data_IF_831951353894
#
_entry.id   IF_831951353894
#
_cell.length_a   1.000
_cell.length_b   1.000
_cell.length_c   1.000
_cell.angle_alpha   90.00
_cell.angle_beta   90.00
_cell.angle_gamma   90.00
#
_symmetry.space_group_name_H-M   'P 1'
#
loop_
_entity.id
_entity.type
_entity.pdbx_description
1 polymer ?
#
# COMPACT_ATOMS: atom_id res chain seq x y z
N UNK A 1 31.76 0.99 -22.61
CA UNK A 1 30.18 0.85 -22.99
C UNK A 1 29.55 1.88 -21.74
N UNK A 2 29.49 2.98 -22.17
CA UNK A 2 29.57 4.70 -22.07
C UNK A 2 27.83 4.26 -21.09
N UNK A 3 27.95 5.00 -20.30
CA UNK A 3 26.56 4.83 -19.19
C UNK A 3 26.27 6.25 -19.93
N UNK A 4 24.93 6.45 -21.15
CA UNK A 4 24.61 7.77 -21.12
C UNK A 4 23.81 8.30 -19.92
N UNK A 5 24.19 9.86 -19.65
CA UNK A 5 23.42 9.91 -17.87
C UNK A 5 21.66 10.27 -18.75
N UNK A 6 20.76 9.29 -17.52
CA UNK A 6 19.35 9.01 -18.44
C UNK A 6 18.82 10.24 -17.37
N UNK A 7 18.30 11.06 -17.61
CA UNK A 7 17.51 12.37 -17.30
C UNK A 7 16.70 12.24 -16.28
N UNK A 8 16.79 13.09 -15.64
CA UNK A 8 15.59 13.00 -13.98
C UNK A 8 14.49 12.99 -14.19
N UNK A 9 13.49 12.54 -13.49
CA UNK A 9 11.96 12.14 -13.41
C UNK A 9 11.16 13.50 -13.57
N UNK A 10 10.47 13.79 -14.35
CA UNK A 10 10.20 14.66 -14.64
C UNK A 10 8.67 15.39 -13.77
N UNK A 11 9.16 16.42 -12.84
CA UNK A 11 8.55 17.06 -11.93
C UNK A 11 6.37 17.22 -12.42
N UNK A 12 5.68 16.31 -11.61
CA UNK A 12 4.49 17.06 -12.04
C UNK A 12 4.15 18.59 -12.37
N UNK A 13 2.80 19.05 -12.79
CA UNK A 13 2.88 20.44 -13.48
C UNK A 13 2.99 20.96 -12.32
N UNK A 14 4.02 21.79 -11.44
CA UNK A 14 3.50 23.08 -10.77
C UNK A 14 3.20 24.23 -11.24
N UNK A 15 2.17 25.15 -10.60
CA UNK A 15 1.70 26.46 -11.28
C UNK A 15 3.39 27.00 -10.82
N UNK A 16 3.68 28.14 -12.26
CA UNK A 16 4.69 29.00 -12.10
C UNK A 16 4.96 29.36 -10.90
N UNK A 17 6.72 29.04 -10.42
CA UNK A 17 7.49 29.20 -9.39
C UNK A 17 8.15 30.82 -9.70
N UNK A 18 7.48 32.05 -8.91
CA UNK A 18 8.80 32.64 -8.33
C UNK A 18 9.49 32.59 -7.78
N UNK A 19 10.07 32.52 -7.64
CA UNK A 19 11.86 32.18 -6.61
C UNK A 19 11.80 32.66 -5.23
N UNK A 20 11.78 31.08 -4.38
CA UNK A 20 11.57 30.97 -3.14
C UNK A 20 12.42 30.18 -2.57
N UNK A 21 13.30 30.97 -1.95
CA UNK A 21 14.49 30.50 -1.07
C UNK A 21 13.78 29.98 0.34
N UNK A 22 13.10 28.86 0.53
CA UNK A 22 12.70 28.66 1.91
C UNK A 22 14.18 28.87 2.80
N UNK A 23 13.95 29.50 3.75
CA UNK A 23 14.45 29.71 4.77
C UNK A 23 14.51 28.67 6.09
N UNK A 24 15.11 28.47 7.43
CA UNK A 24 15.07 27.80 8.10
C UNK A 24 13.95 27.54 9.20
N UNK A 25 13.30 28.91 9.08
CA UNK A 25 12.09 29.25 9.78
C UNK A 25 11.00 28.85 9.03
N UNK A 26 10.48 28.18 7.94
CA UNK A 26 9.85 27.85 7.14
C UNK A 26 9.89 25.99 7.39
N UNK A 27 10.79 25.53 7.89
CA UNK A 27 10.82 24.02 8.54
C UNK A 27 10.83 24.29 9.80
N UNK A 28 10.90 25.53 10.61
CA UNK A 28 10.43 25.78 11.80
C UNK A 28 8.54 25.86 12.26
N UNK A 29 8.12 25.65 10.83
CA UNK A 29 6.84 25.78 10.60
C UNK A 29 5.74 24.49 10.50
N UNK A 30 6.99 23.32 10.58
CA UNK A 30 6.60 22.34 10.45
C UNK A 30 6.48 22.13 12.04
N UNK A 31 6.83 22.82 12.89
CA UNK A 31 6.92 22.74 14.69
C UNK A 31 6.01 24.13 15.25
N UNK A 32 4.86 23.77 14.85
CA UNK A 32 4.04 24.33 15.70
C UNK A 32 3.90 23.38 17.18
N UNK A 33 5.00 23.39 17.48
CA UNK A 33 4.81 23.54 18.87
C UNK A 33 4.17 24.61 19.92
N UNK A 34 3.03 24.70 19.60
CA UNK A 34 2.05 25.20 20.84
C UNK A 34 2.39 24.39 22.19
N UNK A 35 3.92 24.95 22.68
CA UNK A 35 3.67 24.81 24.73
C UNK A 35 2.75 25.05 24.77
N UNK A 36 1.90 24.59 24.63
CA UNK A 36 0.49 24.59 26.13
C UNK A 36 1.33 23.82 27.09
N UNK A 37 1.09 24.44 27.88
CA UNK A 37 1.63 24.34 29.14
C UNK A 37 0.24 23.42 29.67
N UNK A 38 -0.13 22.40 29.47
CA UNK A 38 -0.84 21.44 30.35
C UNK A 38 -0.47 21.21 31.38
N UNK A 39 -0.76 22.01 32.00
CA UNK A 39 -1.01 21.59 33.62
C UNK A 39 -1.68 20.24 33.19
N UNK A 40 -0.93 19.11 34.22
CA UNK A 40 -1.40 17.79 34.08
C UNK A 40 -2.80 17.63 34.93
N UNK A 41 -3.99 17.35 34.00
CA UNK A 41 -5.18 17.16 34.69
C UNK A 41 -5.27 16.15 35.66
N UNK A 42 -5.43 16.17 37.04
CA UNK A 42 -6.01 15.00 37.78
C UNK A 42 -6.40 13.67 37.51
N UNK A 43 -5.99 12.71 37.43
CA UNK A 43 -6.91 11.54 36.96
C UNK A 43 -7.78 11.04 37.18
N UNK A 44 -8.93 11.34 36.07
CA UNK A 44 -10.10 11.57 35.98
C UNK A 44 -9.91 10.35 34.67
N UNK A 45 -10.01 9.17 35.10
CA UNK A 45 -9.95 7.79 33.51
C UNK A 45 -10.75 8.29 32.58
N UNK A 46 -9.84 8.44 31.56
CA UNK A 46 -9.98 8.76 30.19
C UNK A 46 -10.59 7.61 29.63
N UNK A 47 -11.44 6.99 29.48
CA UNK A 47 -12.02 5.71 28.71
C UNK A 47 -11.23 6.38 26.87
N UNK A 48 -10.59 6.00 26.47
CA UNK A 48 -10.26 6.02 25.18
C UNK A 48 -11.23 6.17 23.67
N UNK A 49 -10.90 6.87 23.25
CA UNK A 49 -12.05 7.41 21.53
C UNK A 49 -12.33 5.71 21.49
N UNK A 50 -13.55 4.86 20.87
CA UNK A 50 -13.82 4.02 20.41
C UNK A 50 -12.94 3.97 19.28
N UNK A 51 -12.11 2.53 18.92
CA UNK A 51 -11.44 2.48 17.23
C UNK A 51 -12.71 2.87 16.78
N UNK A 52 -13.07 3.45 15.60
CA UNK A 52 -13.87 2.75 14.59
C UNK A 52 -13.94 1.70 14.41
N UNK A 53 -14.83 0.62 14.37
CA UNK A 53 -14.31 -0.31 13.84
C UNK A 53 -14.08 -0.32 12.28
N UNK A 54 -12.64 -0.49 11.73
CA UNK A 54 -12.30 -0.39 10.49
C UNK A 54 -12.34 -2.01 9.82
N UNK A 55 -13.13 -2.45 9.77
CA UNK A 55 -14.34 -3.75 9.30
C UNK A 55 -14.36 -3.52 7.26
N UNK A 56 -13.30 -3.43 7.05
CA UNK A 56 -13.54 -3.44 5.36
C UNK A 56 -13.66 -4.82 4.49
N UNK A 57 -15.22 -5.23 3.88
CA UNK A 57 -15.99 -4.76 3.66
C UNK A 57 -16.72 -4.62 5.11
N UNK A 58 -17.50 -3.75 5.16
CA UNK A 58 -18.83 -3.67 5.67
C UNK A 58 -19.94 -4.29 5.98
N UNK A 59 -19.70 -5.84 6.81
CA UNK A 59 -20.41 -6.76 6.37
C UNK A 59 -21.42 -7.05 6.95
N UNK A 60 -22.98 -7.59 7.11
CA UNK A 60 -23.73 -7.47 7.64
C UNK A 60 -23.70 -8.76 9.03
N UNK A 61 -24.29 -8.63 10.14
CA UNK A 61 -23.75 -9.90 11.02
C UNK A 61 -24.51 -11.12 10.61
N UNK A 62 -25.15 -11.09 9.93
CA UNK A 62 -25.31 -12.51 8.74
C UNK A 62 -24.39 -12.96 7.66
N UNK A 63 -23.68 -12.17 6.87
CA UNK A 63 -22.93 -12.17 6.16
C UNK A 63 -21.81 -12.83 6.90
N UNK A 64 -21.45 -12.40 7.59
CA UNK A 64 -20.26 -11.79 8.75
C UNK A 64 -20.47 -13.41 9.14
N UNK A 65 -21.03 -14.01 9.55
CA UNK A 65 -21.52 -15.55 10.24
C UNK A 65 -21.26 -16.57 8.88
N UNK A 66 -22.20 -16.07 7.84
CA UNK A 66 -21.75 -17.02 6.63
C UNK A 66 -20.06 -17.43 6.05
N UNK A 67 -19.81 -16.55 6.24
CA UNK A 67 -18.27 -16.55 6.30
C UNK A 67 -17.62 -16.76 7.13
N UNK A 68 -17.43 -16.91 8.49
CA UNK A 68 -17.27 -17.70 9.92
C UNK A 68 -17.56 -19.35 9.37
N UNK A 69 -18.80 -19.22 9.33
CA UNK A 69 -19.12 -20.86 8.92
C UNK A 69 -17.87 -21.44 7.89
N UNK A 70 -17.94 -20.80 6.85
CA UNK A 70 -17.55 -21.61 5.45
C UNK A 70 -16.38 -21.62 5.73
N UNK A 71 -15.35 -20.59 6.06
CA UNK A 71 -14.15 -20.74 6.50
C UNK A 71 -13.34 -22.08 7.52
N UNK A 72 -14.43 -21.88 8.80
CA UNK A 72 -14.60 -22.93 9.43
C UNK A 72 -14.50 -24.60 9.09
N UNK A 73 -15.66 -24.11 8.00
CA UNK A 73 -15.67 -25.85 7.72
C UNK A 73 -14.98 -26.19 6.41
N UNK A 74 -13.97 -24.94 5.38
CA UNK A 74 -13.57 -25.56 4.89
C UNK A 74 -11.63 -25.61 5.23
N UNK A 75 -11.42 -25.22 6.60
CA UNK A 75 -10.02 -25.75 7.65
C UNK A 75 -10.21 -26.49 7.96
N UNK A 76 -11.97 -27.02 8.49
CA UNK A 76 -11.37 -28.84 8.55
C UNK A 76 -11.89 -29.37 7.89
N UNK A 77 -11.96 -29.48 6.44
CA UNK A 77 -11.88 -30.58 5.66
C UNK A 77 -10.73 -30.39 4.60
N UNK A 78 -10.12 -29.85 4.57
CA UNK A 78 -9.11 -29.18 3.65
C UNK A 78 -7.71 -30.05 3.94
N UNK A 79 -7.59 -30.76 3.45
CA UNK A 79 -5.97 -31.61 3.49
C UNK A 79 -4.80 -30.84 2.65
N UNK A 80 -4.04 -29.82 3.38
CA UNK A 80 -2.47 -28.99 2.97
C UNK A 80 -1.87 -29.83 3.03
N UNK A 81 -1.14 -30.14 1.32
CA UNK A 81 -0.06 -30.58 1.19
C UNK A 81 1.24 -29.74 1.77
N UNK A 82 1.54 -30.26 2.72
CA UNK A 82 2.65 -29.31 3.27
C UNK A 82 4.17 -29.79 3.25
N UNK A 83 4.61 -29.27 2.36
CA UNK A 83 6.31 -29.66 1.92
C UNK A 83 6.91 -29.40 2.98
N UNK A 84 7.74 -29.92 3.87
CA UNK A 84 8.41 -30.08 4.70
C UNK A 84 9.94 -29.49 4.47
N UNK A 85 9.80 -29.06 3.13
CA UNK A 85 11.86 -29.36 2.84
C UNK A 85 11.91 -27.44 1.97
N UNK A 86 10.64 -27.00 1.99
CA UNK A 86 10.34 -25.69 1.76
C UNK A 86 10.90 -24.50 2.68
N UNK A 87 12.53 -24.75 2.46
CA UNK A 87 13.15 -23.01 3.14
C UNK A 87 12.92 -21.92 3.15
N UNK A 88 11.61 -22.09 2.13
CA UNK A 88 11.86 -20.49 2.24
C UNK A 88 10.06 -20.16 2.54
N UNK A 89 9.02 -21.40 3.18
CA UNK A 89 8.15 -21.16 3.63
C UNK A 89 8.22 -21.20 5.11
N UNK A 90 9.34 -22.51 5.60
CA UNK A 90 9.70 -22.93 6.64
C UNK A 90 8.19 -23.28 7.81
N UNK A 91 7.45 -24.80 7.47
CA UNK A 91 6.37 -24.68 7.57
C UNK A 91 5.88 -24.76 8.91
N UNK A 92 7.45 -25.63 9.40
CA UNK A 92 6.97 -25.70 11.09
C UNK A 92 6.80 -23.94 11.90
N UNK A 93 6.78 -22.97 11.24
CA UNK A 93 6.73 -21.79 11.91
C UNK A 93 5.77 -20.82 11.27
N UNK A 94 5.16 -21.35 9.87
CA UNK A 94 4.46 -20.85 9.38
C UNK A 94 3.47 -20.04 9.89
N UNK A 95 2.08 -21.44 10.38
CA UNK A 95 1.35 -20.58 11.41
C UNK A 95 1.87 -19.33 12.11
N UNK A 96 2.78 -20.03 13.21
CA UNK A 96 3.12 -18.83 14.60
C UNK A 96 3.38 -17.58 13.71
N UNK A 97 4.31 -17.86 13.05
CA UNK A 97 4.70 -16.31 11.83
C UNK A 97 3.21 -15.34 11.03
N UNK A 98 2.06 -16.17 10.45
CA UNK A 98 1.04 -15.53 9.82
C UNK A 98 0.26 -15.38 10.92
N UNK A 99 0.39 -15.70 11.86
CA UNK A 99 -0.94 -14.77 13.18
C UNK A 99 -0.29 -13.78 13.86
N UNK A 100 1.48 -14.03 13.62
CA UNK A 100 1.85 -12.73 14.61
C UNK A 100 1.97 -11.79 13.35
N UNK A 101 2.29 -11.92 12.15
CA UNK A 101 1.90 -11.03 11.36
C UNK A 101 0.58 -10.34 11.08
N UNK A 102 -0.61 -11.10 11.31
CA UNK A 102 -1.73 -10.79 11.44
C UNK A 102 -2.08 -10.08 12.69
N UNK A 103 -1.79 -10.12 13.43
CA UNK A 103 -1.46 -9.00 14.82
C UNK A 103 -1.12 -7.84 14.78
N UNK A 104 0.29 -7.80 14.20
CA UNK A 104 0.93 -6.51 13.08
C UNK A 104 0.31 -5.70 12.28
N UNK A 105 -0.43 -6.30 11.53
CA UNK A 105 -0.90 -5.47 10.41
C UNK A 105 -2.12 -4.55 10.79
N UNK A 106 -3.08 -4.92 11.69
CA UNK A 106 -3.82 -4.29 12.70
C UNK A 106 -3.03 -3.29 13.35
N UNK A 107 -1.83 -3.04 14.29
CA UNK A 107 -1.47 -2.32 14.74
C UNK A 107 -0.73 -1.31 13.70
N UNK A 108 -0.36 -1.64 12.48
CA UNK A 108 0.37 -0.98 11.46
C UNK A 108 -0.37 -0.15 10.40
N UNK A 109 -2.26 -0.34 10.56
CA UNK A 109 -3.11 0.59 9.62
C UNK A 109 -2.69 2.26 10.12
N UNK A 110 -2.37 2.72 8.83
CA UNK A 110 -3.04 4.35 9.09
C UNK A 110 -4.06 4.70 9.41
N UNK A 111 -4.70 5.64 9.53
CA UNK A 111 -6.18 6.38 10.24
C UNK A 111 -7.03 6.56 8.65
N UNK A 112 -7.74 5.32 8.10
CA UNK A 112 -8.30 5.48 6.89
C UNK A 112 -8.89 7.16 6.50
N UNK A 113 -9.59 7.85 7.41
CA UNK A 113 -9.97 9.17 7.05
C UNK A 113 -9.17 10.28 7.32
N UNK A 114 -7.36 9.88 7.96
CA UNK A 114 -6.73 11.41 7.72
C UNK A 114 -6.81 12.34 6.75
N UNK A 115 -7.57 12.56 5.94
CA UNK A 115 -7.44 13.42 4.99
C UNK A 115 -8.64 14.40 5.66
N UNK A 116 -9.58 14.14 6.91
CA UNK A 116 -10.40 14.96 7.48
C UNK A 116 -9.72 16.16 8.20
N UNK A 117 -8.66 15.73 8.41
CA UNK A 117 -7.56 16.54 9.15
C UNK A 117 -6.66 17.59 8.31
N UNK A 118 -6.64 17.30 7.20
CA UNK A 118 -5.43 17.76 6.46
C UNK A 118 -6.16 19.21 5.37
N UNK A 119 -5.49 20.20 6.07
CA UNK A 119 -5.81 21.67 5.56
C UNK A 119 -5.53 21.99 4.14
N UNK A 120 -4.24 21.31 3.44
CA UNK A 120 -3.71 22.00 2.18
C UNK A 120 -3.92 20.62 0.78
N UNK A 121 -3.77 19.32 1.72
CA UNK A 121 -3.24 18.44 0.96
C UNK A 121 -4.89 17.60 0.45
N UNK A 122 -4.76 16.64 -0.86
CA UNK A 122 -5.90 16.39 -1.10
C UNK A 122 -5.99 14.99 -1.30
N UNK A 123 -6.84 13.96 -1.59
CA UNK A 123 -6.41 12.36 -2.14
C UNK A 123 -5.46 12.41 -3.50
N UNK A 124 -6.36 13.03 -4.23
CA UNK A 124 -5.26 13.64 -5.92
C UNK A 124 -4.07 13.56 -5.58
N UNK A 125 -3.26 14.60 -4.86
CA UNK A 125 -2.14 15.00 -3.93
C UNK A 125 -1.39 13.94 -3.65
N UNK A 126 -1.98 12.68 -3.06
CA UNK A 126 -1.45 11.89 -2.64
C UNK A 126 -1.59 10.48 -3.58
N UNK A 127 -2.19 10.48 -4.28
CA UNK A 127 -2.25 9.24 -5.64
C UNK A 127 -1.19 9.92 -6.87
N UNK A 128 -0.88 11.37 -6.84
CA UNK A 128 0.08 11.89 -7.57
C UNK A 128 1.65 11.90 -6.69
N UNK A 129 1.76 11.58 -5.55
CA UNK A 129 2.54 11.51 -4.75
C UNK A 129 3.13 10.25 -4.68
N UNK A 130 2.33 9.14 -4.24
CA UNK A 130 2.53 7.76 -4.79
C UNK A 130 2.80 6.96 -6.21
N UNK A 131 2.07 7.60 -6.97
CA UNK A 131 2.63 7.14 -8.42
C UNK A 131 4.36 7.77 -8.80
N UNK A 132 4.32 9.26 -8.58
CA UNK A 132 5.73 9.26 -8.34
C UNK A 132 6.71 8.46 -7.98
N UNK A 133 6.49 8.23 -6.57
CA UNK A 133 7.21 7.49 -5.55
C UNK A 133 7.36 6.05 -6.11
N UNK A 134 6.70 5.49 -7.06
CA UNK A 134 6.56 4.21 -7.78
C UNK A 134 7.84 4.49 -8.90
N UNK A 135 7.58 5.60 -9.70
CA UNK A 135 8.53 6.13 -10.76
C UNK A 135 10.06 6.24 -9.68
N UNK A 136 10.27 6.72 -8.77
CA UNK A 136 11.48 6.43 -8.06
C UNK A 136 12.39 5.01 -7.52
N UNK A 137 11.23 4.59 -7.31
CA UNK A 137 11.27 3.08 -6.69
C UNK A 137 11.82 2.05 -7.67
N UNK A 138 11.44 2.06 -8.87
CA UNK A 138 11.46 1.33 -10.55
C UNK A 138 13.11 1.93 -10.57
N UNK A 139 13.16 3.61 -10.48
CA UNK A 139 14.99 3.96 -11.26
C UNK A 139 15.77 3.37 -10.21
N UNK A 140 15.57 3.55 -9.01
CA UNK A 140 16.76 2.38 -8.00
C UNK A 140 16.40 1.25 -7.98
N UNK A 141 15.59 0.35 -8.81
CA UNK A 141 15.63 -1.13 -8.52
C UNK A 141 15.59 -1.44 -6.90
N UNK A 142 15.10 -0.47 -6.55
CA UNK A 142 14.24 -1.19 -5.16
C UNK A 142 14.15 -2.12 -5.11
N UNK A 143 13.56 -2.92 -3.91
CA UNK A 143 12.83 -4.25 -3.73
C UNK A 143 11.21 -3.77 -3.08
N UNK A 144 10.52 -4.22 -3.96
CA UNK A 144 9.05 -3.71 -3.59
C UNK A 144 8.58 -3.69 -2.21
N UNK A 145 9.09 -4.66 -1.43
CA UNK A 145 8.96 -4.29 -0.02
C UNK A 145 9.28 -2.98 0.46
N UNK A 146 10.08 -2.19 -0.10
CA UNK A 146 10.43 -1.02 -0.06
C UNK A 146 9.45 0.47 0.06
N UNK A 147 8.78 -0.05 -1.37
CA UNK A 147 7.61 0.59 -1.74
C UNK A 147 6.78 0.47 -0.57
N UNK A 148 6.40 -0.79 -0.36
CA UNK A 148 5.35 -0.56 0.49
C UNK A 148 5.07 -0.35 1.77
N UNK A 149 6.84 -0.14 2.41
CA UNK A 149 7.18 0.20 3.79
C UNK A 149 6.87 1.96 3.29
N UNK A 150 7.62 1.88 2.41
CA UNK A 150 7.52 3.85 2.56
C UNK A 150 6.15 4.11 2.31
N UNK A 151 4.98 3.72 1.43
CA UNK A 151 3.63 4.54 1.65
C UNK A 151 3.08 4.18 2.43
N UNK A 152 3.20 3.30 3.73
CA UNK A 152 2.78 2.86 4.70
C UNK A 152 2.90 3.96 5.43
N UNK A 153 4.08 4.31 5.91
CA UNK A 153 4.64 5.51 6.56
C UNK A 153 4.44 6.74 6.15
N UNK A 154 4.35 6.93 5.25
CA UNK A 154 3.59 8.19 4.22
C UNK A 154 2.29 8.29 5.05
N UNK A 155 1.18 7.23 5.25
CA UNK A 155 -0.19 6.87 5.22
C UNK A 155 -0.08 7.39 7.11
N UNK A 156 0.75 6.80 7.77
CA UNK A 156 0.81 6.85 9.06
C UNK A 156 1.30 8.34 9.96
N UNK A 157 2.58 8.72 8.79
CA UNK A 157 3.03 10.05 9.42
C UNK A 157 1.59 11.17 9.26
N UNK A 158 0.39 11.10 7.71
CA UNK A 158 -0.35 12.18 7.56
C UNK A 158 -1.45 12.03 8.27
N UNK A 159 -1.19 10.37 9.24
CA UNK A 159 -2.27 10.36 10.39
C UNK A 159 -1.99 10.99 11.67
N UNK A 160 -0.83 11.55 11.84
CA UNK A 160 -0.81 12.27 12.94
C UNK A 160 -0.31 13.68 12.93
N UNK A 161 0.22 14.32 11.56
CA UNK A 161 0.59 15.39 11.08
C UNK A 161 -0.41 15.77 10.02
N UNK A 162 -0.11 17.55 10.24
CA UNK A 162 -1.09 18.48 9.53
C UNK A 162 0.30 18.58 8.60
N UNK A 163 0.03 18.55 7.21
CA UNK A 163 1.31 18.97 6.40
C UNK A 163 1.32 19.69 4.79
N UNK A 164 1.84 20.70 4.79
CA UNK A 164 1.43 21.76 4.07
C UNK A 164 1.88 20.75 2.75
N UNK A 165 0.87 21.63 1.13
CA UNK A 165 1.15 20.77 0.01
C UNK A 165 2.89 21.09 -0.23
N UNK A 166 3.43 22.25 -0.41
CA UNK A 166 4.73 22.53 -0.19
C UNK A 166 5.81 21.27 0.10
N UNK A 167 5.24 21.00 1.26
CA UNK A 167 6.45 19.62 1.97
C UNK A 167 5.79 18.03 1.82
N UNK A 168 4.89 17.97 1.00
CA UNK A 168 3.84 16.58 0.98
C UNK A 168 5.10 15.94 0.07
N UNK A 169 6.13 16.21 -0.86
CA UNK A 169 6.90 15.77 -1.52
C UNK A 169 8.42 15.43 -0.60
N UNK A 170 8.36 16.03 0.04
CA UNK A 170 10.03 15.69 1.28
C UNK A 170 9.39 15.04 2.03
N UNK A 171 8.33 14.57 2.65
CA UNK A 171 7.68 13.54 3.14
C UNK A 171 7.70 12.11 2.66
N UNK A 172 7.06 11.76 1.42
CA UNK A 172 7.40 11.09 0.28
C UNK A 172 8.65 10.49 0.39
N UNK A 173 10.00 11.25 -0.09
CA UNK A 173 11.48 11.59 -0.15
C UNK A 173 11.75 10.34 1.06
N UNK A 174 11.74 11.29 2.22
CA UNK A 174 11.93 11.27 3.79
C UNK A 174 11.56 9.40 3.87
N UNK A 175 9.93 9.57 3.48
CA UNK A 175 9.73 8.04 4.10
C UNK A 175 10.58 7.07 3.35
N UNK A 176 10.52 7.50 1.47
CA UNK A 176 11.73 6.09 0.73
C UNK A 176 13.24 6.19 1.46
N UNK A 177 13.40 6.92 1.62
CA UNK A 177 14.64 7.20 2.61
C UNK A 177 15.03 6.24 4.14
N UNK A 178 14.11 6.48 4.78
CA UNK A 178 14.06 5.02 6.01
C UNK A 178 13.46 3.75 5.94
N UNK A 179 12.64 3.77 4.45
CA UNK A 179 12.24 2.43 4.16
C UNK A 179 13.30 1.80 3.56
N UNK A 180 14.44 2.24 2.55
CA UNK A 180 14.99 1.71 1.99
C UNK A 180 16.72 1.79 2.74
N UNK A 181 16.63 2.37 4.16
CA UNK A 181 17.84 2.09 5.43
C UNK A 181 16.82 0.79 6.02
N UNK A 182 16.06 0.75 5.87
CA UNK A 182 15.80 -0.41 6.72
C UNK A 182 15.35 -2.34 6.04
N UNK A 183 14.79 -2.23 4.35
CA UNK A 183 14.78 -3.25 3.89
C UNK A 183 15.95 -3.28 2.73
N UNK A 184 16.85 -2.58 2.03
CA UNK A 184 17.78 -2.73 1.16
C UNK A 184 19.13 -3.26 1.77
N UNK A 185 19.75 -4.06 1.36
CA UNK A 185 20.94 -4.30 1.73
C UNK A 185 22.02 -3.63 1.26
N UNK A 186 21.82 -2.24 0.55
CA UNK A 186 22.46 -1.56 -0.17
C UNK A 186 21.68 -0.18 -0.22
N UNK A 187 21.14 0.31 0.79
CA UNK A 187 20.34 1.69 0.83
C UNK A 187 20.91 2.48 0.41
N UNK A 188 20.53 3.44 -0.80
CA UNK A 188 21.39 4.93 -1.13
C UNK A 188 21.61 5.36 -0.59
N UNK A 189 22.39 6.45 -0.87
CA UNK A 189 23.04 7.59 0.58
C UNK A 189 21.82 8.56 0.08
N UNK A 190 22.20 9.50 0.86
CA UNK A 190 20.92 10.78 1.20
C UNK A 190 21.32 11.54 -0.01
N UNK A 191 22.68 11.85 -0.40
CA UNK A 191 23.15 12.37 -1.67
C UNK A 191 22.12 12.21 -2.88
N UNK A 192 21.91 10.84 -3.15
CA UNK A 192 20.87 10.34 -4.30
C UNK A 192 20.32 10.71 -3.53
N UNK A 193 19.09 10.55 -2.79
CA UNK A 193 17.66 11.52 -2.48
C UNK A 193 17.97 12.95 -2.59
N UNK A 194 18.88 13.55 -2.79
CA UNK A 194 18.98 14.89 -2.98
C UNK A 194 19.02 14.91 -4.29
N UNK A 195 19.70 14.37 -5.13
CA UNK A 195 19.36 14.41 -6.54
C UNK A 195 18.72 13.73 -7.63
N UNK A 196 17.77 12.50 -6.54
CA UNK A 196 16.34 12.52 -7.21
C UNK A 196 15.31 13.56 -6.95
N UNK A 197 15.18 14.22 -6.39
CA UNK A 197 14.11 15.40 -6.18
C UNK A 197 14.76 16.46 -7.08
N UNK A 198 15.85 16.21 -7.85
CA UNK A 198 16.53 17.35 -8.89
C UNK A 198 16.77 18.57 -7.79
N UNK A 199 17.64 18.19 -6.57
CA UNK A 199 18.12 19.56 -5.24
C UNK A 199 16.65 19.99 -5.21
N UNK A 200 15.63 19.78 -5.15
CA UNK A 200 14.37 20.62 -4.51
C UNK A 200 14.45 20.52 -3.67
N UNK A 201 15.33 19.79 -2.57
CA UNK A 201 16.10 19.77 -0.80
C UNK A 201 16.70 19.50 -0.85
N UNK A 202 17.52 20.15 0.39
CA UNK A 202 18.86 19.99 1.39
C UNK A 202 18.63 18.79 1.60
N UNK A 203 20.30 18.41 1.72
CA UNK A 203 20.44 17.25 2.67
C UNK A 203 20.13 17.32 4.21
N UNK A 204 20.18 18.58 4.66
CA UNK A 204 19.43 18.71 5.83
C UNK A 204 18.23 18.93 5.84
N UNK A 205 17.45 19.24 5.27
CA UNK A 205 16.15 18.47 5.30
C UNK A 205 15.58 17.93 5.23
N UNK A 206 16.28 16.44 4.74
CA UNK A 206 15.98 15.28 4.64
C UNK A 206 16.29 14.39 5.73
N UNK A 207 17.71 14.73 6.08
CA UNK A 207 17.67 14.18 7.43
C UNK A 207 17.06 15.32 8.85
N UNK A 208 16.35 16.31 8.68
CA UNK A 208 15.64 16.70 9.80
C UNK A 208 14.31 16.36 9.59
N UNK A 209 13.85 15.90 8.40
CA UNK A 209 12.46 15.03 7.85
C UNK A 209 12.29 14.23 8.51
N UNK A 210 13.73 13.01 8.15
CA UNK A 210 13.92 11.82 8.60
C UNK A 210 13.91 11.75 10.39
N UNK A 211 14.43 12.62 11.71
CA UNK A 211 14.26 12.76 12.78
C UNK A 211 12.75 12.98 12.74
N UNK A 212 11.97 13.60 12.47
CA UNK A 212 10.56 14.16 12.41
C UNK A 212 9.57 12.91 12.31
N UNK A 213 10.13 12.43 11.07
CA UNK A 213 9.01 10.87 10.94
C UNK A 213 9.08 10.00 11.83
N UNK A 214 10.50 9.57 12.28
CA UNK A 214 11.05 8.46 12.99
C UNK A 214 10.55 8.63 14.14
N UNK A 215 10.68 10.06 14.92
CA UNK A 215 9.71 10.11 16.51
C UNK A 215 7.88 10.26 16.17
N UNK A 216 7.76 10.79 15.42
CA UNK A 216 6.09 10.81 14.86
C UNK A 216 5.60 9.27 15.05
N UNK A 217 6.13 8.70 14.46
CA UNK A 217 5.96 7.22 13.96
C UNK A 217 6.73 5.90 15.90
N UNK A 218 7.33 7.10 16.40
CA UNK A 218 8.08 6.19 17.73
C UNK A 218 8.72 5.07 17.06
N UNK A 219 9.40 5.18 15.97
CA UNK A 219 10.58 4.37 15.17
C UNK A 219 9.54 2.96 14.61
N UNK A 220 8.30 2.94 15.04
CA UNK A 220 7.41 1.82 14.17
C UNK A 220 7.97 1.56 12.73
N UNK A 221 8.69 0.77 12.38
CA UNK A 221 8.58 0.74 11.26
C UNK A 221 8.91 -0.34 10.88
N UNK A 222 9.67 -1.19 11.32
CA UNK A 222 10.04 -2.61 10.98
C UNK A 222 8.51 -3.79 11.20
N UNK A 223 7.70 -2.91 11.77
CA UNK A 223 6.18 -3.91 12.49
C UNK A 223 5.55 -4.09 10.81
N UNK A 224 5.42 -3.06 9.95
CA UNK A 224 4.43 -2.95 9.02
C UNK A 224 5.11 -4.47 8.29
N UNK A 225 3.79 -5.34 7.62
CA UNK A 225 4.10 -6.09 6.74
C UNK A 225 3.33 -6.20 5.88
N UNK A 226 3.90 -6.40 4.24
CA UNK A 226 3.57 -6.26 2.86
C UNK A 226 2.34 -7.15 2.46
N UNK A 227 1.70 -6.60 1.39
CA UNK A 227 0.56 -7.79 1.38
C UNK A 227 1.84 -8.87 0.26
N UNK A 228 2.33 -8.83 0.08
CA UNK A 228 3.08 -10.05 -0.54
C UNK A 228 3.24 -10.90 -0.11
N UNK A 229 3.82 -10.79 1.45
CA UNK A 229 3.80 -12.21 2.14
C UNK A 229 2.87 -13.16 2.63
N UNK A 230 1.44 -12.38 2.07
CA UNK A 230 -0.31 -13.19 2.20
C UNK A 230 -0.21 -13.75 0.41
N UNK A 231 0.14 -12.73 -0.60
CA UNK A 231 0.44 -13.37 -1.54
C UNK A 231 1.33 -14.59 -1.77
N UNK A 232 2.42 -14.94 -0.89
CA UNK A 232 2.63 -15.88 -1.37
C UNK A 232 1.99 -17.21 -0.64
N UNK A 233 1.72 -16.91 0.58
CA UNK A 233 0.85 -17.86 0.78
C UNK A 233 -0.35 -18.11 0.30
N UNK A 234 -1.12 -17.49 -0.08
CA UNK A 234 -2.18 -17.72 -1.25
C UNK A 234 -1.68 -18.38 -2.54
N UNK A 235 -0.21 -18.40 -2.92
CA UNK A 235 0.24 -18.39 -4.08
C UNK A 235 0.08 -20.13 -4.36
N UNK A 236 -0.04 -20.73 -2.78
CA UNK A 236 0.12 -22.24 -2.72
C UNK A 236 -1.13 -23.24 -3.17
N UNK A 237 -2.17 -22.67 -3.38
CA UNK A 237 -3.48 -22.89 -3.77
C UNK A 237 -3.10 -23.22 -4.95
N UNK A 238 -2.42 -23.07 -6.09
CA UNK A 238 -2.13 -23.13 -7.40
C UNK A 238 -1.09 -23.42 -8.01
N UNK A 239 -0.12 -24.03 -6.52
CA UNK A 239 1.47 -24.26 -7.26
C UNK A 239 1.91 -23.22 -7.69
N UNK A 240 2.04 -21.71 -7.53
CA UNK A 240 2.98 -20.58 -7.96
C UNK A 240 2.63 -20.39 -9.19
N UNK A 241 1.22 -20.21 -10.19
CA UNK A 241 1.48 -20.15 -11.10
C UNK A 241 1.57 -18.83 -11.43
N UNK A 242 2.39 -18.54 -12.02
CA UNK A 242 3.09 -17.60 -12.72
C UNK A 242 2.44 -16.68 -13.43
N UNK A 243 1.34 -16.66 -14.18
CA UNK A 243 0.50 -16.31 -14.75
C UNK A 243 -0.36 -15.34 -13.35
N UNK A 244 -0.99 -15.95 -12.73
CA UNK A 244 -1.83 -15.29 -11.42
C UNK A 244 -1.30 -14.71 -10.42
N UNK A 245 -0.02 -15.15 -10.40
CA UNK A 245 1.06 -14.29 -9.44
C UNK A 245 1.64 -12.96 -10.36
N UNK A 246 2.02 -12.46 -11.30
CA UNK A 246 2.09 -11.60 -12.20
C UNK A 246 1.46 -10.34 -12.59
N UNK A 247 0.08 -11.17 -12.43
CA UNK A 247 -1.17 -10.31 -12.84
C UNK A 247 -1.46 -9.93 -11.23
N UNK A 248 -1.38 -10.88 -10.44
CA UNK A 248 -1.60 -10.65 -8.82
C UNK A 248 -0.65 -9.16 -8.70
N UNK A 249 0.73 -9.38 -8.38
CA UNK A 249 1.28 -8.16 -7.71
C UNK A 249 1.21 -7.22 -8.75
N UNK A 250 0.45 -6.84 -9.79
CA UNK A 250 0.12 -5.56 -10.76
C UNK A 250 -1.40 -5.02 -9.73
N UNK A 251 -2.18 -5.87 -9.63
CA UNK A 251 -3.23 -5.76 -9.22
C UNK A 251 -3.32 -4.85 -7.84
N UNK A 252 -2.56 -5.65 -6.78
CA UNK A 252 -2.28 -5.13 -5.62
C UNK A 252 -1.35 -4.00 -5.49
N UNK A 253 -0.54 -3.79 -6.43
CA UNK A 253 0.61 -2.63 -6.65
C UNK A 253 -0.32 -0.87 -6.98
N UNK A 254 -1.83 -1.54 -7.84
CA UNK A 254 -2.55 -0.94 -8.09
C UNK A 254 -3.55 0.13 -6.73
N UNK A 255 -3.73 -0.97 -5.96
CA UNK A 255 -3.97 -0.31 -5.18
C UNK A 255 -3.57 0.55 -4.00
N UNK A 256 -2.67 0.95 -4.62
CA UNK A 256 -1.70 1.59 -3.38
C UNK A 256 -1.70 3.44 -4.25
N UNK A 257 -2.71 3.76 -4.99
CA UNK A 257 -3.07 4.65 -6.04
C UNK A 257 -4.39 4.96 -5.47
N UNK A 258 -4.95 4.02 -5.11
CA UNK A 258 -6.77 4.50 -4.72
C UNK A 258 -6.89 4.69 -2.80
N UNK A 259 -7.02 6.10 -2.49
CA UNK A 259 -7.09 6.25 -0.84
C UNK A 259 -8.04 5.47 -0.48
N UNK A 260 -9.52 4.57 -1.16
CA UNK A 260 -10.29 3.98 -0.60
C UNK A 260 -9.71 2.55 0.03
N UNK A 261 -8.52 1.96 -1.01
CA UNK A 261 -7.87 0.75 -0.27
C UNK A 261 -6.80 1.01 1.34
N UNK A 262 -6.57 2.04 1.63
CA UNK A 262 -6.35 2.64 2.73
C UNK A 262 -6.54 2.15 4.35
N UNK A 263 -8.69 1.49 4.03
CA UNK A 263 -8.63 1.21 5.21
C UNK A 263 -8.46 -0.03 5.17
N UNK A 264 -8.27 -1.17 3.96
CA UNK A 264 -7.91 -2.68 3.75
C UNK A 264 -7.05 -2.63 4.65
N UNK A 265 -6.61 -4.38 5.13
CA UNK A 265 -5.84 -4.89 5.57
C UNK A 265 -4.57 -5.36 4.29
N UNK A 266 -3.36 -5.02 4.76
CA UNK A 266 -2.33 -5.83 3.72
C UNK A 266 -3.10 -7.09 3.37
N UNK A 267 -3.34 -8.38 4.31
CA UNK A 267 -3.83 -9.52 3.83
C UNK A 267 -5.00 -9.28 2.80
N UNK A 268 -6.02 -8.73 3.38
CA UNK A 268 -7.31 -8.58 2.62
C UNK A 268 -6.75 -8.03 1.00
N UNK A 269 -6.04 -6.87 1.18
CA UNK A 269 -5.26 -6.52 -0.18
C UNK A 269 -4.73 -7.54 -1.10
N UNK A 270 -3.82 -8.44 -0.71
CA UNK A 270 -2.88 -9.59 -1.01
C UNK A 270 -4.25 -10.45 -2.22
N UNK A 271 -5.29 -10.78 -1.19
CA UNK A 271 -6.44 -12.09 -1.46
C UNK A 271 -7.26 -10.83 -2.45
N UNK A 272 -7.73 -9.72 -2.71
CA UNK A 272 -8.33 -9.07 -3.40
C UNK A 272 -7.38 -9.43 -4.86
N UNK A 273 -6.25 -8.72 -4.84
CA UNK A 273 -5.25 -8.75 -5.80
C UNK A 273 -5.10 -10.21 -6.93
N UNK A 274 -4.97 -11.43 -5.82
CA UNK A 274 -5.01 -12.52 -6.35
C UNK A 274 -6.65 -12.80 -6.87
N UNK A 275 -7.40 -12.78 -6.12
CA UNK A 275 -8.81 -13.21 -6.79
C UNK A 275 -9.22 -12.50 -7.87
N UNK A 276 -8.93 -11.06 -8.20
CA UNK A 276 -9.20 -10.55 -9.08
C UNK A 276 -7.66 -10.91 -10.44
N UNK A 277 -6.93 -11.07 -10.02
CA UNK A 277 -6.01 -11.87 -11.01
C UNK A 277 -7.13 -13.45 -11.87
N UNK A 278 -7.15 -13.99 -10.54
CA UNK A 278 -8.30 -15.54 -10.82
C UNK A 278 -9.03 -15.01 -12.28
N UNK A 279 -9.83 -14.40 -11.36
CA UNK A 279 -11.16 -14.01 -12.41
C UNK A 279 -10.66 -13.71 -14.04
N UNK A 280 -10.17 -12.62 -13.63
CA UNK A 280 -9.81 -11.89 -15.34
C UNK A 280 -8.95 -13.09 -16.10
N UNK A 281 -7.67 -14.53 -15.17
CA UNK A 281 -7.38 -15.51 -16.14
C UNK A 281 -8.81 -16.48 -15.88
N UNK A 282 -10.24 -16.25 -16.06
CA UNK A 282 -11.28 -17.21 -16.01
C UNK A 282 -10.82 -18.54 -14.97
N UNK A 283 -10.29 -18.15 -13.84
CA UNK A 283 -10.06 -19.73 -12.56
C UNK A 283 -11.10 -19.27 -11.28
N UNK A 284 -11.56 -20.29 -11.21
CA UNK A 284 -12.21 -20.15 -9.85
C UNK A 284 -11.34 -19.65 -8.27
N UNK A 285 -12.25 -19.19 -7.54
CA UNK A 285 -11.70 -19.07 -6.38
C UNK A 285 -12.48 -20.53 -5.24
N UNK A 286 -11.03 -21.57 -5.14
CA UNK A 286 -11.78 -22.58 -5.05
C UNK A 286 -11.40 -22.65 -3.07
N UNK A 287 -11.53 -23.88 -2.82
CA UNK A 287 -11.57 -24.09 -1.13
C UNK A 287 -10.15 -23.92 -0.83
N UNK A 288 -8.73 -24.17 -1.65
CA UNK A 288 -7.39 -23.79 -1.51
C UNK A 288 -7.13 -22.41 -1.38
N UNK A 289 -7.65 -21.69 -2.30
CA UNK A 289 -7.38 -20.15 -2.20
C UNK A 289 -8.37 -19.42 -1.05
N UNK A 290 -9.70 -20.35 -0.68
CA UNK A 290 -10.06 -19.86 0.99
C UNK A 290 -8.85 -20.34 2.10
N UNK A 291 -8.77 -21.64 2.23
CA UNK A 291 -7.66 -22.26 2.85
C UNK A 291 -6.63 -20.90 3.96
N UNK A 292 -5.88 -20.99 1.88
CA UNK A 292 -4.70 -20.05 2.26
C UNK A 292 -4.91 -18.35 2.39
N UNK A 293 -6.15 -18.00 2.43
CA UNK A 293 -6.16 -16.54 1.96
C UNK A 293 -6.99 -16.19 3.84
N UNK A 294 -7.54 -17.20 4.40
CA UNK A 294 -8.79 -16.84 5.23
C UNK A 294 -9.77 -16.15 4.57
N UNK A 295 -10.10 -15.86 3.24
CA UNK A 295 -11.19 -15.00 2.81
C UNK A 295 -11.92 -15.35 1.76
N UNK A 296 -13.54 -15.39 2.04
CA UNK A 296 -14.36 -16.41 0.85
C UNK A 296 -14.62 -15.17 -0.37
N UNK A 297 -15.28 -16.09 -1.77
CA UNK A 297 -15.10 -15.03 -2.37
C UNK A 297 -15.98 -13.74 -2.48
N UNK A 298 -17.27 -13.94 -1.74
CA UNK A 298 -17.73 -12.77 -1.26
C UNK A 298 -17.19 -11.61 -0.36
N UNK A 299 -16.51 -12.12 0.57
CA UNK A 299 -16.08 -10.66 0.80
C UNK A 299 -14.83 -9.97 -0.16
N UNK A 300 -14.22 -10.44 -1.13
CA UNK A 300 -13.49 -10.13 -2.10
C UNK A 300 -14.02 -8.92 -2.94
N UNK A 301 -14.90 -9.36 -3.43
CA UNK A 301 -15.91 -8.48 -4.24
C UNK A 301 -15.96 -7.53 -4.24
N UNK A 302 -15.96 -6.53 -3.24
CA UNK A 302 -15.80 -5.27 -2.86
C UNK A 302 -14.81 -4.75 -3.52
N UNK A 303 -13.58 -5.40 -2.77
CA UNK A 303 -12.20 -4.55 -3.41
C UNK A 303 -11.76 -5.09 -4.81
N UNK A 304 -12.71 -6.31 -5.62
CA UNK A 304 -12.57 -6.62 -6.82
C UNK A 304 -13.11 -5.17 -7.73
N UNK A 305 -14.42 -5.05 -7.55
CA UNK A 305 -14.88 -4.07 -7.87
C UNK A 305 -14.07 -2.31 -8.05
N UNK A 306 -13.54 -2.22 -6.94
CA UNK A 306 -13.17 -0.92 -6.34
C UNK A 306 -11.66 -1.07 -7.91
N UNK A 307 -10.95 -1.98 -7.71
CA UNK A 307 -10.28 -2.43 -9.00
C UNK A 307 -10.50 -2.30 -10.15
N UNK A 308 -11.56 -3.03 -10.76
CA UNK A 308 -11.99 -2.79 -12.09
C UNK A 308 -12.40 -1.10 -12.27
N UNK A 309 -12.76 -0.45 -11.26
CA UNK A 309 -13.34 0.91 -11.81
C UNK A 309 -12.10 1.75 -11.67
N UNK A 310 -11.05 1.18 -10.77
CA UNK A 310 -9.95 2.42 -10.99
C UNK A 310 -9.09 2.05 -12.25
N UNK A 311 -8.89 0.76 -13.25
CA UNK A 311 -8.29 -0.01 -13.91
C UNK A 311 -9.05 1.34 -15.31
N UNK A 312 -10.29 1.68 -15.18
CA UNK A 312 -11.09 2.09 -16.18
C UNK A 312 -10.75 3.24 -16.14
N UNK A 313 -10.31 4.34 -15.03
CA UNK A 313 -10.63 5.53 -15.44
C UNK A 313 -9.42 6.19 -16.85
N UNK A 314 -10.10 7.27 -16.78
CA UNK A 314 -9.54 7.96 -17.66
C UNK A 314 -7.87 8.27 -17.30
N UNK A 315 -7.19 8.37 -18.26
CA UNK A 315 -5.54 8.34 -17.80
C UNK A 315 -5.02 7.76 -16.97
N UNK A 316 -5.30 5.95 -16.99
CA UNK A 316 -5.11 5.45 -15.99
C UNK A 316 -3.73 4.49 -16.52
N UNK A 317 -3.63 4.79 -18.06
CA UNK A 317 -2.49 4.40 -18.59
C UNK A 317 -1.11 5.03 -18.72
N UNK A 318 -1.61 6.79 -17.96
CA UNK A 318 -0.21 7.45 -18.12
C UNK A 318 0.40 7.39 -16.74
N UNK A 319 -0.19 6.46 -15.29
CA UNK A 319 0.31 6.05 -14.22
C UNK A 319 1.84 5.27 -14.55
N UNK A 320 2.59 5.40 -13.48
CA UNK A 320 3.95 4.45 -13.23
C UNK A 320 3.86 3.03 -13.53
N UNK A 321 2.35 2.99 -12.38
CA UNK A 321 2.10 0.84 -12.25
C UNK A 321 1.60 0.34 -13.56
N UNK A 322 1.14 1.19 -14.32
CA UNK A 322 0.79 0.72 -15.62
C UNK A 322 1.79 0.22 -16.79
N UNK A 323 2.47 1.81 -16.63
CA UNK A 323 4.52 1.90 -17.57
C UNK A 323 5.07 0.82 -16.79
N UNK A 324 4.90 0.11 -15.38
CA UNK A 324 5.81 -0.55 -14.75
C UNK A 324 5.29 -2.03 -15.78
N UNK A 325 4.37 -2.37 -15.37
CA UNK A 325 4.07 -3.88 -15.86
C UNK A 325 3.65 -3.79 -17.16
N UNK A 326 3.47 -2.87 -18.06
CA UNK A 326 3.31 -2.55 -19.44
C UNK A 326 4.37 -3.42 -20.15
N UNK A 327 5.49 -3.78 -19.83
CA UNK A 327 7.09 -4.11 -19.86
C UNK A 327 7.08 -6.11 -19.96
N UNK A 328 7.64 -6.19 -21.05
CA UNK A 328 7.03 -7.82 -21.33
C UNK A 328 8.25 -9.25 -20.34
N UNK A 329 9.10 -8.38 -19.15
CA UNK A 329 9.02 -8.82 -17.88
C UNK A 329 8.20 -8.77 -17.10
N UNK A 330 7.27 -8.23 -17.32
CA UNK A 330 5.97 -8.32 -15.90
C UNK A 330 4.49 -9.15 -17.31
N UNK A 331 4.99 -9.92 -17.85
CA UNK A 331 4.09 -10.53 -19.11
C UNK A 331 2.91 -9.40 -19.75
N UNK A 332 3.06 -8.48 -19.85
CA UNK A 332 2.74 -6.87 -19.73
C UNK A 332 0.98 -6.71 -19.18
N UNK A 333 1.33 -7.44 -18.02
CA UNK A 333 0.22 -7.82 -17.11
C UNK A 333 -1.01 -6.18 -16.89
N UNK A 334 -0.34 -5.28 -17.12
CA UNK A 334 -1.02 -4.00 -16.91
C UNK A 334 -1.96 -3.29 -18.75
N UNK A 335 -1.67 -3.98 -19.24
CA UNK A 335 -1.99 -3.68 -20.91
C UNK A 335 -3.29 -4.78 -20.90
N UNK A 336 -2.66 -6.28 -20.43
CA UNK A 336 -3.71 -7.43 -20.27
C UNK A 336 -5.20 -6.59 -19.24
N UNK A 337 -4.82 -6.52 -17.56
CA UNK A 337 -5.81 -6.02 -16.79
C UNK A 337 -6.98 -5.13 -17.51
N UNK A 338 -6.37 -4.07 -18.21
CA UNK A 338 -7.00 -2.94 -18.46
C UNK A 338 -7.71 -3.33 -19.45
N UNK A 339 -7.14 -4.01 -20.61
CA UNK A 339 -8.33 -4.66 -22.16
C UNK A 339 -9.47 -5.12 -21.08
N UNK A 340 -9.65 -6.54 -20.08
CA UNK A 340 -10.18 -7.10 -19.32
C UNK A 340 -11.05 -6.01 -18.70
N UNK A 341 -11.01 -5.06 -18.12
CA UNK A 341 -11.73 -4.43 -17.16
C UNK A 341 -12.26 -3.57 -18.10
N UNK A 342 -11.89 -2.94 -19.52
CA UNK A 342 -12.63 -2.41 -20.46
C UNK A 342 -13.70 -3.36 -21.02
N UNK A 343 -13.62 -4.59 -20.92
CA UNK A 343 -14.40 -5.75 -21.95
C UNK A 343 -15.71 -5.72 -20.98
N UNK A 344 -15.36 -5.91 -19.56
CA UNK A 344 -16.11 -6.77 -19.07
C UNK A 344 -16.83 -5.37 -18.08
N UNK A 345 -16.66 -4.16 -17.84
CA UNK A 345 -17.37 -2.95 -17.40
C UNK A 345 -18.93 -3.19 -17.30
N UNK A 346 -19.36 -2.88 -18.22
CA UNK A 346 -20.91 -3.85 -18.27
C UNK A 346 -21.47 -4.37 -17.27
N UNK A 347 -20.88 -5.78 -17.48
CA UNK A 347 -21.18 -7.17 -16.86
C UNK A 347 -21.23 -6.75 -14.97
N UNK A 348 -19.82 -6.02 -14.79
CA UNK A 348 -19.33 -5.98 -13.30
C UNK A 348 -20.28 -5.00 -13.09
N UNK A 349 -20.64 -3.84 -13.57
CA UNK A 349 -21.82 -2.93 -13.53
C UNK A 349 -23.57 -3.36 -12.69
N UNK A 350 -23.67 -4.67 -14.05
CA UNK A 350 -24.93 -5.54 -13.58
C UNK A 350 -25.09 -6.15 -12.40
N UNK A 351 -23.85 -6.58 -12.09
CA UNK A 351 -23.86 -7.30 -10.68
C UNK A 351 -23.92 -6.37 -9.63
N UNK A 352 -23.67 -4.92 -10.21
CA UNK A 352 -23.78 -4.27 -9.01
C UNK A 352 -25.00 -3.80 -8.30
N UNK A 353 -26.13 -3.76 -9.19
CA UNK A 353 -27.48 -3.57 -9.24
C UNK A 353 -28.15 -4.76 -8.83
N UNK A 354 -27.91 -6.08 -9.36
CA UNK A 354 -28.62 -7.08 -8.41
C UNK A 354 -28.10 -7.81 -7.05
N UNK A 355 -27.45 -6.95 -6.52
CA UNK A 355 -26.38 -7.02 -5.16
C UNK A 355 -26.95 -6.25 -4.00
N UNK A 356 -27.94 -4.81 -4.44
CA UNK A 356 -28.14 -3.71 -3.43
C UNK A 356 -29.43 -4.46 -3.15
#
# INVERSE_FOLDING_TARGET
MEVEPQCAPSRPPSVREEGLTCGEEEVEAMVDVVDSDVEEPEDTGKVAPPKAARVWPEVSTEQGKRYKQELESIKATFEDEVDIYDTTMVSEYSEDIFQYMADLEEEMMPGADYMSGQTEITWDMRQLLVDWLLQVHRRYHMLPETLWIAVNIVDRFLTKRVVSRVKLQLVGVTAMFIASKYEEILAPSVDEFVFMTENGYSKEEILKGERIVLQTLEFKISQYCSPYSWMRRISKADDYDIQTRTLSKFLTEVTLLDYQFIRVKPSLVAAVGMYTARKMLNTDWNEGFVFYSDYTEEHLLPGFRLLIDKLNEEGFDQQHVFKKYSDKKFLKASIYARQWAQVHADEVAEGMELEQ
#
